data_IF_909502235153
#
_entry.id   IF_909502235153
#
_cell.length_a   1.000
_cell.length_b   1.000
_cell.length_c   1.000
_cell.angle_alpha   90.00
_cell.angle_beta   90.00
_cell.angle_gamma   90.00
#
_symmetry.space_group_name_H-M   'P 1'
#
loop_
_entity.id
_entity.type
_entity.pdbx_description
1 polymer ?
#
# COMPACT_ATOMS: atom_id res chain seq x y z
N UNK A 1 -53.60 -3.66 72.72
CA UNK A 1 -52.88 -4.17 72.42
C UNK A 1 -53.02 -5.23 71.18
N UNK A 2 -53.09 -4.45 69.85
CA UNK A 2 -52.39 -5.24 68.66
C UNK A 2 -52.27 -4.61 67.75
N UNK A 3 -51.16 -4.13 67.07
CA UNK A 3 -50.52 -3.50 66.01
C UNK A 3 -51.25 -4.46 65.06
N UNK A 4 -51.72 -4.57 63.79
CA UNK A 4 -51.47 -4.47 62.59
C UNK A 4 -51.55 -4.31 61.58
N UNK A 5 -50.13 -4.02 60.58
CA UNK A 5 -49.71 -3.22 59.47
C UNK A 5 -49.40 -4.31 59.01
N UNK A 6 -49.71 -4.29 57.46
CA UNK A 6 -48.61 -3.96 56.57
C UNK A 6 -49.32 -3.42 55.23
N UNK A 7 -48.74 -2.68 54.55
CA UNK A 7 -49.22 -2.34 53.24
C UNK A 7 -47.26 -1.98 52.94
N UNK A 8 -46.66 -3.13 52.14
CA UNK A 8 -45.52 -2.87 51.12
C UNK A 8 -46.05 -3.69 50.19
N UNK A 9 -46.00 -3.10 49.07
CA UNK A 9 -45.33 -2.12 48.42
C UNK A 9 -44.29 -2.94 47.88
N UNK A 10 -45.00 -2.95 46.14
CA UNK A 10 -43.96 -3.78 45.12
C UNK A 10 -42.97 -3.49 44.98
N UNK A 11 -41.62 -3.54 45.30
CA UNK A 11 -40.29 -3.82 44.83
C UNK A 11 -40.40 -4.94 43.87
N UNK A 12 -40.12 -4.26 42.48
CA UNK A 12 -39.49 -5.45 41.16
C UNK A 12 -38.41 -5.55 41.47
N UNK A 13 -38.73 -6.96 41.17
CA UNK A 13 -37.87 -7.80 41.78
C UNK A 13 -36.15 -7.58 41.14
N UNK A 14 -34.96 -7.16 41.63
CA UNK A 14 -33.90 -6.31 41.40
C UNK A 14 -33.22 -7.34 40.48
N UNK A 15 -33.65 -8.85 40.67
CA UNK A 15 -32.69 -9.89 39.97
C UNK A 15 -33.00 -9.48 38.43
N UNK A 16 -34.47 -9.40 38.13
CA UNK A 16 -35.35 -9.04 36.83
C UNK A 16 -34.59 -8.46 36.19
N UNK A 17 -34.48 -7.24 36.85
CA UNK A 17 -34.11 -5.27 36.49
C UNK A 17 -32.61 -6.04 35.77
N UNK A 18 -31.69 -6.52 36.62
CA UNK A 18 -30.32 -7.00 36.24
C UNK A 18 -30.35 -8.06 35.38
N UNK A 19 -30.53 -9.02 35.26
CA UNK A 19 -30.71 -10.11 33.87
C UNK A 19 -31.52 -9.57 32.59
N UNK A 20 -32.25 -8.25 32.07
CA UNK A 20 -32.95 -7.88 31.44
C UNK A 20 -31.78 -6.39 31.00
N UNK A 21 -31.19 -6.20 31.89
CA UNK A 21 -29.77 -5.33 31.26
C UNK A 21 -28.72 -5.85 30.63
N UNK A 22 -28.12 -7.21 31.21
CA UNK A 22 -27.29 -7.91 30.69
C UNK A 22 -27.64 -8.70 29.43
N UNK A 23 -28.77 -8.61 29.15
CA UNK A 23 -29.27 -9.00 28.17
C UNK A 23 -28.77 -8.28 27.04
N UNK A 24 -29.46 -7.07 27.27
CA UNK A 24 -29.35 -5.71 26.54
C UNK A 24 -27.94 -5.60 26.44
N UNK A 25 -27.23 -5.73 26.92
CA UNK A 25 -25.63 -5.26 27.24
C UNK A 25 -24.84 -6.54 25.77
N UNK A 26 -25.18 -7.83 26.84
CA UNK A 26 -24.93 -9.24 25.45
C UNK A 26 -25.12 -8.46 24.12
N UNK A 27 -26.85 -8.43 23.82
CA UNK A 27 -27.44 -8.03 22.33
C UNK A 27 -26.72 -6.21 22.20
N UNK A 28 -26.47 -5.76 22.42
CA UNK A 28 -25.24 -4.76 22.35
C UNK A 28 -23.93 -4.83 21.74
N UNK A 29 -23.77 -5.65 22.80
CA UNK A 29 -21.84 -6.54 22.39
C UNK A 29 -21.78 -7.38 20.90
N UNK A 30 -23.40 -8.26 20.74
CA UNK A 30 -23.12 -9.02 19.86
C UNK A 30 -23.60 -8.31 18.78
N UNK A 31 -23.86 -7.19 18.49
CA UNK A 31 -24.15 -6.44 17.56
C UNK A 31 -23.30 -5.59 17.04
N UNK A 32 -22.53 -5.03 17.87
CA UNK A 32 -21.36 -4.16 17.88
C UNK A 32 -20.30 -5.22 16.94
N UNK A 33 -20.03 -6.19 17.46
CA UNK A 33 -19.14 -7.94 17.18
C UNK A 33 -19.39 -7.70 15.63
N UNK A 34 -20.73 -8.03 15.34
CA UNK A 34 -20.88 -8.08 13.92
C UNK A 34 -20.59 -7.43 13.19
N UNK A 35 -20.62 -5.74 13.51
CA UNK A 35 -20.55 -4.95 12.73
C UNK A 35 -19.25 -4.53 12.70
N UNK A 36 -18.39 -4.83 13.54
CA UNK A 36 -17.29 -4.55 13.54
C UNK A 36 -16.63 -5.78 12.59
N UNK A 37 -16.97 -6.95 12.82
CA UNK A 37 -16.44 -7.88 11.30
C UNK A 37 -17.19 -7.73 9.98
N UNK A 38 -18.15 -7.33 9.52
CA UNK A 38 -18.32 -6.65 8.52
C UNK A 38 -17.61 -5.02 8.58
N UNK A 39 -17.24 -4.86 9.07
CA UNK A 39 -16.73 -3.73 9.02
C UNK A 39 -15.11 -3.51 7.75
N UNK A 40 -15.73 -3.20 6.56
CA UNK A 40 -14.55 -3.43 5.34
C UNK A 40 -14.21 -2.03 4.55
N UNK A 41 -12.91 -1.84 4.55
CA UNK A 41 -13.28 -0.94 3.33
C UNK A 41 -12.34 -0.99 2.31
N UNK A 42 -13.22 -0.77 1.25
CA UNK A 42 -12.51 -0.90 -0.28
C UNK A 42 -11.71 0.51 -0.83
N UNK A 43 -11.04 0.15 -1.61
CA UNK A 43 -10.26 1.14 -1.96
C UNK A 43 -9.68 0.91 -3.69
N UNK A 44 -9.77 1.57 -4.76
CA UNK A 44 -9.61 1.32 -5.98
C UNK A 44 -8.77 2.48 -6.74
N UNK A 45 -8.11 1.74 -7.66
CA UNK A 45 -7.23 3.22 -8.66
C UNK A 45 -8.42 3.86 -9.15
N UNK A 46 -8.37 4.98 -9.56
CA UNK A 46 -9.07 5.54 -10.68
C UNK A 46 -9.41 5.29 -12.18
N UNK A 47 -8.12 4.66 -12.66
CA UNK A 47 -8.12 4.13 -13.52
C UNK A 47 -8.53 2.49 -13.63
N UNK A 48 -9.07 1.94 -12.54
CA UNK A 48 -9.71 0.14 -12.06
C UNK A 48 -8.28 -0.92 -12.26
N UNK A 49 -7.50 -0.13 -12.57
CA UNK A 49 -5.83 -1.15 -12.53
C UNK A 49 -6.01 -1.83 -11.43
N UNK A 50 -5.99 -1.45 -9.88
CA UNK A 50 -6.27 -2.48 -8.79
C UNK A 50 -7.47 -1.62 -8.02
N UNK A 51 -7.70 -2.91 -7.20
CA UNK A 51 -8.80 -3.34 -6.21
C UNK A 51 -7.89 -3.56 -5.04
N UNK A 52 -8.41 -2.66 -3.64
CA UNK A 52 -8.01 -3.05 -2.16
C UNK A 52 -8.93 -3.27 -1.22
N UNK A 53 -8.56 -4.32 -0.57
CA UNK A 53 -10.05 -4.53 -0.02
C UNK A 53 -9.38 -4.80 1.63
N UNK A 54 -9.27 -4.20 2.87
CA UNK A 54 -8.87 -4.40 4.31
C UNK A 54 -10.12 -4.20 5.35
N UNK A 55 -9.98 -5.48 6.06
CA UNK A 55 -10.56 -5.19 7.18
C UNK A 55 -10.36 -4.39 8.51
N UNK A 56 -11.11 -4.38 8.95
CA UNK A 56 -10.89 -3.51 10.20
C UNK A 56 -9.99 -3.10 11.03
N UNK A 57 -9.23 -4.55 11.32
CA UNK A 57 -7.67 -4.84 11.87
C UNK A 57 -6.44 -4.21 11.24
N UNK A 58 -6.92 -3.51 9.89
CA UNK A 58 -6.00 -3.41 9.13
C UNK A 58 -5.38 -4.26 7.97
N UNK A 59 -6.19 -5.38 8.28
CA UNK A 59 -5.43 -6.28 7.53
C UNK A 59 -6.06 -6.49 5.97
N UNK A 60 -5.28 -7.14 5.22
CA UNK A 60 -5.59 -6.96 3.79
C UNK A 60 -6.50 -8.25 3.51
N UNK A 61 -7.39 -8.15 3.19
CA UNK A 61 -8.55 -9.15 2.86
C UNK A 61 -8.32 -9.70 1.28
N UNK A 62 -8.70 -8.70 0.40
CA UNK A 62 -8.59 -9.07 -0.88
C UNK A 62 -7.67 -7.99 -1.94
N UNK A 63 -7.36 -8.26 -3.26
CA UNK A 63 -6.51 -7.97 -3.47
C UNK A 63 -7.07 -7.95 -5.43
N UNK A 64 -7.79 -7.32 -5.88
CA UNK A 64 -7.88 -7.32 -7.58
C UNK A 64 -7.34 -6.69 -8.59
N UNK A 65 -6.67 -7.30 -9.79
CA UNK A 65 -6.22 -6.11 -10.56
C UNK A 65 -7.20 -6.63 -11.88
N UNK A 66 -7.43 -5.91 -12.78
CA UNK A 66 -8.19 -4.75 -13.43
C UNK A 66 -6.96 -5.24 -14.78
N UNK A 67 -7.35 -5.29 -15.89
CA UNK A 67 -7.47 -4.86 -17.33
C UNK A 67 -6.49 -4.19 -17.30
N UNK A 68 -6.27 -3.11 -17.05
CA UNK A 68 -5.11 -2.09 -16.97
C UNK A 68 -3.94 -2.24 -16.29
N UNK A 69 -4.36 -3.13 -15.17
CA UNK A 69 -2.95 -3.32 -14.84
C UNK A 69 -1.87 -3.81 -15.38
N UNK A 70 -2.57 -5.26 -16.20
CA UNK A 70 -1.37 -5.83 -17.53
C UNK A 70 -0.97 -5.04 -18.38
N UNK A 71 -1.47 -4.09 -18.69
CA UNK A 71 -1.03 -2.89 -19.53
C UNK A 71 0.09 -1.87 -19.08
N UNK A 72 0.56 -2.24 -17.44
CA UNK A 72 1.86 -1.53 -16.80
C UNK A 72 2.75 -1.80 -16.69
N UNK A 73 3.55 -1.39 -16.69
CA UNK A 73 4.79 -1.77 -16.18
C UNK A 73 5.31 -2.70 -14.72
N UNK A 74 5.54 -3.57 -14.73
CA UNK A 74 5.56 -4.04 -12.91
C UNK A 74 6.12 -2.97 -12.16
N UNK A 75 6.67 -2.31 -11.91
CA UNK A 75 7.20 -1.57 -10.79
C UNK A 75 6.49 -0.32 -10.76
N UNK A 76 5.55 0.18 -11.87
CA UNK A 76 4.59 0.96 -11.30
C UNK A 76 3.25 0.51 -11.18
N UNK A 77 3.13 -1.18 -11.07
CA UNK A 77 2.58 -1.46 -10.61
C UNK A 77 2.21 -2.41 -9.12
N UNK A 78 3.27 -2.41 -8.99
CA UNK A 78 3.86 -2.61 -7.59
C UNK A 78 4.10 -1.11 -6.78
N UNK A 79 4.58 0.11 -7.40
CA UNK A 79 4.05 1.75 -6.40
C UNK A 79 2.86 1.76 -6.41
N UNK A 80 2.23 1.09 -7.24
CA UNK A 80 0.55 1.31 -7.51
C UNK A 80 -0.33 1.10 -6.13
N UNK A 81 0.39 -0.59 -6.08
CA UNK A 81 -0.52 -1.29 -4.81
C UNK A 81 -0.28 -0.86 -3.42
N UNK A 82 0.55 -0.35 -3.27
CA UNK A 82 1.92 -0.16 -2.15
C UNK A 82 0.91 1.37 -1.81
N UNK A 83 0.99 2.38 -2.78
CA UNK A 83 -0.06 3.47 -2.24
C UNK A 83 -1.80 2.90 -2.11
N UNK A 84 -1.96 2.51 -2.56
CA UNK A 84 -3.55 2.00 -2.74
C UNK A 84 -3.69 0.90 -1.06
N UNK A 85 -2.82 0.21 -1.12
CA UNK A 85 -2.39 -0.51 0.31
C UNK A 85 -2.97 0.52 1.97
N UNK A 86 -1.60 1.79 1.34
CA UNK A 86 -1.73 2.45 2.82
C UNK A 86 -2.99 3.75 2.43
N UNK A 87 -3.27 3.80 1.84
CA UNK A 87 -4.99 4.59 1.87
C UNK A 87 -5.40 3.86 1.83
N UNK A 88 -5.98 2.28 1.96
CA UNK A 88 -6.59 1.47 2.35
C UNK A 88 -6.78 1.26 3.66
N UNK A 89 -5.45 1.25 4.48
CA UNK A 89 -5.26 1.66 5.90
C UNK A 89 -5.37 2.66 6.08
N UNK A 90 -5.21 3.94 5.83
CA UNK A 90 -5.59 5.15 6.77
C UNK A 90 -7.61 5.20 6.51
N UNK A 91 -7.96 4.78 5.75
CA UNK A 91 -9.08 4.70 5.53
C UNK A 91 -10.00 3.80 6.46
N UNK A 92 -9.36 2.77 6.70
CA UNK A 92 -10.27 1.64 7.31
C UNK A 92 -9.59 2.48 8.97
N UNK A 93 -8.91 2.69 9.42
CA UNK A 93 -8.35 3.56 10.70
C UNK A 93 -9.13 5.01 10.86
N UNK A 94 -9.25 5.41 10.17
CA UNK A 94 -10.22 6.30 10.15
C UNK A 94 -11.99 6.44 10.39
N UNK A 95 -12.42 5.38 9.52
CA UNK A 95 -13.46 4.37 9.90
C UNK A 95 -14.22 3.93 10.88
N UNK A 96 -12.72 3.14 11.40
CA UNK A 96 -12.98 2.65 12.62
C UNK A 96 -13.01 3.49 13.78
N UNK A 97 -11.98 4.77 13.79
CA UNK A 97 -12.00 5.84 14.81
C UNK A 97 -13.43 6.46 15.03
N UNK A 98 -13.93 6.44 13.83
CA UNK A 98 -15.46 7.00 14.05
C UNK A 98 -16.53 6.44 14.59
N UNK A 99 -16.63 4.64 14.45
CA UNK A 99 -17.41 3.95 14.71
C UNK A 99 -17.11 3.71 16.28
N UNK A 100 -15.54 3.57 16.51
CA UNK A 100 -16.00 3.93 17.91
C UNK A 100 -16.08 5.37 18.90
N UNK A 101 -16.07 6.23 18.23
CA UNK A 101 -17.06 7.39 18.44
C UNK A 101 -18.25 7.57 18.87
N UNK A 102 -18.69 6.75 17.68
CA UNK A 102 -20.27 6.84 17.63
C UNK A 102 -20.45 5.76 18.53
N UNK A 103 -20.06 4.49 19.37
CA UNK A 103 -20.10 3.45 20.57
C UNK A 103 -19.76 4.72 21.65
N UNK A 104 -18.59 5.37 21.73
CA UNK A 104 -18.58 6.46 23.25
C UNK A 104 -19.40 7.52 23.61
N UNK A 105 -20.36 7.61 22.71
CA UNK A 105 -20.97 8.63 23.01
C UNK A 105 -22.28 8.76 23.56
N UNK A 106 -22.47 8.24 24.86
CA UNK A 106 -22.79 8.83 26.15
C UNK A 106 -22.96 8.86 27.38
N UNK A 107 -22.26 7.51 27.75
CA UNK A 107 -21.71 7.51 29.08
C UNK A 107 -20.07 6.38 29.15
N UNK A 108 -19.35 6.36 30.12
CA UNK A 108 -18.55 5.74 30.77
C UNK A 108 -17.38 4.97 30.24
N UNK A 109 -16.05 4.96 30.87
CA UNK A 109 -14.47 5.37 30.98
C UNK A 109 -13.52 4.75 29.66
N UNK A 110 -14.33 4.42 28.22
CA UNK A 110 -13.63 4.41 26.71
C UNK A 110 -13.08 5.89 26.50
N UNK A 111 -13.35 7.07 27.18
CA UNK A 111 -13.03 8.13 26.50
C UNK A 111 -11.99 8.44 27.20
N UNK A 112 -11.91 8.09 28.91
CA UNK A 112 -10.22 8.11 29.22
C UNK A 112 -9.43 7.26 28.79
N UNK A 113 -9.55 6.33 28.82
CA UNK A 113 -8.81 5.07 28.03
C UNK A 113 -7.98 5.51 26.54
N UNK A 114 -8.92 6.18 25.99
CA UNK A 114 -9.33 6.91 24.67
C UNK A 114 -8.20 7.92 24.53
N UNK A 115 -8.21 8.68 26.06
CA UNK A 115 -7.18 9.90 25.69
C UNK A 115 -6.01 10.04 26.14
N UNK A 116 -6.02 8.69 26.84
CA UNK A 116 -4.48 8.05 27.43
C UNK A 116 -3.72 7.43 26.38
N UNK A 117 -4.28 6.84 25.33
CA UNK A 117 -3.77 6.26 24.41
C UNK A 117 -3.81 6.99 22.78
N UNK A 118 -4.15 8.13 22.92
CA UNK A 118 -3.96 9.26 21.74
C UNK A 118 -2.84 10.05 22.22
N UNK A 119 -1.63 10.55 21.85
CA UNK A 119 -1.13 11.30 21.83
C UNK A 119 -1.60 12.80 21.50
N UNK A 120 -1.79 13.85 22.66
CA UNK A 120 -2.27 15.19 21.97
C UNK A 120 -1.67 15.58 20.68
N UNK A 121 -2.61 15.87 19.66
CA UNK A 121 -2.25 16.91 18.83
C UNK A 121 -1.73 17.89 19.68
N UNK A 122 -0.51 18.14 19.28
CA UNK A 122 0.11 19.33 19.21
C UNK A 122 -0.68 20.79 18.76
N UNK A 123 -0.74 21.89 19.43
CA UNK A 123 -1.74 22.54 18.91
C UNK A 123 -0.81 23.18 17.15
N UNK A 124 -1.94 23.38 16.44
CA UNK A 124 -1.11 23.43 15.38
C UNK A 124 -1.09 24.70 15.69
N UNK A 125 -0.08 26.08 15.84
CA UNK A 125 0.73 27.08 15.97
C UNK A 125 0.90 26.81 14.37
N UNK A 126 0.59 27.66 13.85
CA UNK A 126 0.92 28.46 12.29
C UNK A 126 0.81 28.11 10.78
N UNK A 127 -0.37 29.10 10.31
CA UNK A 127 -0.15 28.66 9.09
C UNK A 127 1.01 29.66 8.57
N UNK A 128 1.38 28.79 7.03
CA UNK A 128 2.87 28.51 6.57
C UNK A 128 3.73 29.77 6.16
N UNK A 129 5.20 29.11 5.98
CA UNK A 129 6.07 29.82 4.98
C UNK A 129 6.36 28.89 4.05
N UNK A 130 6.23 28.66 2.85
CA UNK A 130 7.17 28.36 1.54
C UNK A 130 7.41 26.70 1.77
N UNK A 131 7.32 26.61 0.56
CA UNK A 131 7.62 25.14 0.04
C UNK A 131 8.28 24.17 0.16
N UNK A 132 8.66 23.24 1.02
CA UNK A 132 9.53 21.86 0.96
C UNK A 132 9.61 21.75 -0.23
N UNK A 133 10.00 22.44 -0.94
CA UNK A 133 10.73 21.14 -2.61
C UNK A 133 11.04 20.13 -1.97
N UNK A 134 10.66 18.41 -1.92
CA UNK A 134 11.59 17.91 -2.30
C UNK A 134 12.66 17.67 -3.02
N UNK A 135 13.87 18.39 -2.56
CA UNK A 135 15.04 18.36 -3.02
C UNK A 135 15.39 16.84 -2.60
N UNK A 136 15.86 16.60 -3.26
CA UNK A 136 16.57 14.77 -3.38
C UNK A 136 17.68 15.45 -2.18
N UNK A 137 18.39 14.62 -1.41
CA UNK A 137 19.09 14.73 -0.77
C UNK A 137 20.81 15.33 -1.71
N UNK A 138 21.89 16.15 -1.63
CA UNK A 138 22.23 16.46 -2.32
C UNK A 138 23.60 15.70 -1.51
N UNK A 139 23.61 14.60 -2.43
CA UNK A 139 24.88 13.73 -1.78
C UNK A 139 25.97 14.74 -2.06
N UNK A 140 26.66 14.64 -1.30
CA UNK A 140 27.74 15.33 -0.71
C UNK A 140 29.13 14.89 -0.67
N UNK A 141 29.34 14.15 -2.20
CA UNK A 141 29.97 13.62 -3.08
C UNK A 141 30.83 14.93 -3.86
N UNK A 142 31.79 14.98 -3.43
CA UNK A 142 32.65 16.62 -4.31
C UNK A 142 32.05 16.11 -5.89
N UNK A 143 31.76 16.37 -7.07
CA UNK A 143 32.10 16.15 -8.41
C UNK A 143 32.86 15.71 -8.71
N UNK A 144 32.50 13.95 -8.95
CA UNK A 144 33.63 13.72 -9.62
C UNK A 144 34.29 14.35 -10.84
N UNK A 145 35.60 14.39 -10.91
CA UNK A 145 36.61 15.11 -12.25
C UNK A 145 36.05 14.31 -13.46
N UNK A 146 35.72 15.49 -14.31
CA UNK A 146 35.44 14.71 -15.51
C UNK A 146 36.23 13.78 -16.05
N UNK A 147 35.93 12.40 -16.79
CA UNK A 147 36.20 11.63 -17.31
C UNK A 147 37.64 12.05 -18.14
N UNK A 148 38.63 11.74 -18.34
CA UNK A 148 39.42 12.35 -19.51
C UNK A 148 39.25 12.07 -20.55
N UNK A 149 39.88 12.51 -21.49
CA UNK A 149 38.88 12.50 -22.98
C UNK A 149 39.55 11.30 -23.46
N UNK A 150 38.48 10.61 -23.53
CA UNK A 150 38.59 8.93 -24.05
C UNK A 150 39.57 9.33 -25.51
N UNK A 151 40.68 9.14 -24.99
CA UNK A 151 41.80 8.80 -26.77
C UNK A 151 41.29 7.82 -27.14
N UNK A 152 40.90 8.37 -28.38
CA UNK A 152 39.77 7.15 -29.57
C UNK A 152 41.30 6.60 -29.47
N UNK A 153 41.21 5.46 -29.63
CA UNK A 153 42.10 4.29 -30.45
C UNK A 153 42.51 4.52 -31.69
N UNK A 154 44.04 4.67 -31.93
CA UNK A 154 44.38 5.19 -33.24
C UNK A 154 43.98 4.64 -34.43
N UNK A 155 43.27 4.97 -34.89
CA UNK A 155 42.60 4.80 -36.30
C UNK A 155 44.14 3.92 -36.84
N UNK A 156 43.24 2.56 -37.56
CA UNK A 156 44.13 2.04 -38.16
C UNK A 156 45.05 3.12 -39.43
N UNK A 157 46.45 2.66 -39.51
CA UNK A 157 47.23 3.49 -40.14
C UNK A 157 46.45 3.56 -41.67
N UNK A 158 46.97 4.63 -42.44
CA UNK A 158 46.21 4.75 -43.54
C UNK A 158 46.89 3.67 -44.46
N UNK A 159 46.28 3.14 -45.45
CA UNK A 159 46.92 1.75 -46.42
C UNK A 159 47.84 2.43 -47.00
N UNK A 160 49.00 1.44 -46.92
CA UNK A 160 50.19 2.32 -48.12
C UNK A 160 49.85 2.30 -49.58
N UNK A 161 50.68 3.74 -50.05
CA UNK A 161 49.85 3.57 -51.59
C UNK A 161 50.79 2.35 -52.76
N UNK A 162 51.83 2.05 -51.66
CA UNK A 162 52.36 1.09 -52.70
C UNK A 162 51.92 -0.80 -52.92
N UNK A 163 50.85 -0.97 -51.68
CA UNK A 163 50.22 -2.08 -51.89
C UNK A 163 48.90 -1.83 -53.10
N UNK A 164 48.45 -0.95 -53.51
CA UNK A 164 47.49 -0.99 -54.60
C UNK A 164 48.36 -1.27 -56.06
N UNK A 165 48.88 -1.82 -56.00
CA UNK A 165 50.24 -2.02 -57.54
C UNK A 165 50.14 -3.04 -57.74
N UNK A 166 50.10 -4.08 -57.16
CA UNK A 166 50.43 -5.89 -57.33
C UNK A 166 49.07 -6.40 -57.49
N UNK A 167 47.43 -5.77 -57.12
CA UNK A 167 46.73 -6.32 -57.14
C UNK A 167 45.69 -6.35 -58.19
N UNK A 168 45.99 -7.11 -59.30
CA UNK A 168 44.92 -7.95 -60.33
C UNK A 168 45.47 -8.95 -61.34
N UNK A 169 44.67 -10.25 -61.74
CA UNK A 169 43.79 -11.00 -61.31
C UNK A 169 44.59 -12.54 -61.68
N UNK A 170 43.63 -13.21 -60.56
CA UNK A 170 42.95 -14.96 -60.82
C UNK A 170 42.00 -15.11 -60.52
N UNK A 171 41.04 -15.17 -60.72
CA UNK A 171 40.00 -15.73 -60.72
C UNK A 171 39.93 -17.28 -59.95
N UNK A 172 39.94 -17.65 -59.30
CA UNK A 172 39.51 -18.87 -58.97
C UNK A 172 38.13 -19.53 -58.47
N UNK A 173 37.78 -20.90 -59.05
CA UNK A 173 36.35 -20.90 -59.07
C UNK A 173 35.43 -21.04 -57.89
N UNK A 174 33.84 -21.03 -57.63
CA UNK A 174 33.27 -21.00 -56.78
C UNK A 174 33.08 -22.36 -56.24
N UNK A 175 33.32 -22.73 -54.90
CA UNK A 175 32.66 -24.16 -54.77
C UNK A 175 31.31 -24.02 -54.31
N UNK A 176 30.09 -25.49 -54.12
CA UNK A 176 29.01 -24.74 -54.13
C UNK A 176 28.55 -25.18 -52.63
N UNK A 177 27.21 -25.49 -51.88
CA UNK A 177 27.00 -25.12 -50.90
C UNK A 177 26.70 -26.74 -50.08
N UNK A 178 27.28 -27.18 -49.22
CA UNK A 178 26.54 -28.20 -48.24
C UNK A 178 25.92 -27.78 -47.24
N UNK A 179 24.80 -28.66 -47.68
CA UNK A 179 23.34 -28.60 -46.97
C UNK A 179 23.87 -29.50 -45.61
N UNK A 180 22.69 -29.45 -44.75
CA UNK A 180 22.16 -29.98 -43.89
C UNK A 180 23.57 -30.94 -42.56
N UNK A 181 23.24 -30.28 -41.87
CA UNK A 181 23.46 -30.94 -40.33
C UNK A 181 22.38 -30.15 -39.37
N UNK A 182 21.54 -30.07 -38.58
CA UNK A 182 21.29 -31.55 -38.10
C UNK A 182 21.31 -31.24 -37.00
N UNK A 183 19.95 -31.31 -35.97
CA UNK A 183 20.07 -31.35 -34.50
C UNK A 183 20.34 -30.07 -33.60
N UNK A 184 19.61 -29.83 -32.90
CA UNK A 184 19.58 -29.23 -31.44
C UNK A 184 20.11 -28.28 -30.77
N UNK A 185 18.88 -27.21 -30.07
CA UNK A 185 19.39 -26.15 -29.60
C UNK A 185 18.23 -25.97 -28.85
N UNK A 186 17.84 -26.94 -27.95
CA UNK A 186 16.98 -27.12 -26.69
C UNK A 186 16.53 -25.78 -25.97
N UNK A 187 15.35 -25.46 -26.15
CA UNK A 187 15.01 -24.43 -24.90
C UNK A 187 14.45 -25.15 -24.19
#
# INVERSE_FOLDING_TARGET
>A
MTQSVPPGGGAGDPLADFSAELEELQAKAAAAQERLRAAVATVQAPDGAVSVTVGPSGVLQELRFGPRAYERPPQALSSLVMQLIGRAQQKVSAEVADAFSGMVGENSAARELLTEFLPEPEPAEGTPPGGAKFMPEADDRPPSPPPPPRQRPPGPPPPNPQQQQHGQPRRRPRPAPDEDDGESNPW
#
